data_IF_680021840698
#
_entry.id   IF_680021840698
#
_cell.length_a   1.000
_cell.length_b   1.000
_cell.length_c   1.000
_cell.angle_alpha   90.00
_cell.angle_beta   90.00
_cell.angle_gamma   90.00
#
_symmetry.space_group_name_H-M   'P 1'
#
loop_
_entity.id
_entity.type
_entity.pdbx_description
1 polymer ?
#
# COMPACT_ATOMS: atom_id res chain seq x y z
N UNK A 1 2.76 -7.56 40.45
CA UNK A 1 3.30 -6.65 39.62
C UNK A 1 2.23 -6.35 38.46
N UNK A 2 1.87 -5.09 38.03
CA UNK A 2 1.29 -5.09 36.76
C UNK A 2 2.22 -4.45 35.95
N UNK A 3 2.65 -4.64 34.77
CA UNK A 3 2.97 -3.58 33.57
C UNK A 3 2.04 -3.50 32.71
N UNK A 4 1.91 -1.93 32.13
CA UNK A 4 1.30 -1.73 30.81
C UNK A 4 2.06 -0.97 30.40
N UNK A 5 2.32 -0.66 29.41
CA UNK A 5 2.62 -0.27 27.50
C UNK A 5 1.84 0.34 27.07
N UNK A 6 1.35 1.77 27.20
CA UNK A 6 0.56 2.36 26.42
C UNK A 6 1.15 2.79 24.60
N UNK A 7 0.69 2.97 23.59
CA UNK A 7 0.61 3.29 22.31
C UNK A 7 1.60 2.37 21.91
N UNK A 8 1.54 0.82 22.23
CA UNK A 8 2.07 -0.11 21.01
C UNK A 8 1.33 0.44 19.78
N UNK A 9 2.09 0.62 18.45
CA UNK A 9 2.00 0.63 17.24
C UNK A 9 2.35 -0.58 16.57
N UNK A 10 1.01 -1.65 15.84
CA UNK A 10 1.55 -2.35 15.15
C UNK A 10 1.36 -2.08 13.72
N UNK A 11 2.21 -2.50 13.09
CA UNK A 11 1.84 -2.21 11.48
C UNK A 11 1.21 -3.63 10.54
N UNK A 12 0.73 -3.69 9.32
CA UNK A 12 0.40 -4.68 8.47
C UNK A 12 1.42 -5.74 8.54
N UNK A 13 0.97 -7.06 8.83
CA UNK A 13 1.88 -8.39 8.77
C UNK A 13 3.33 -7.89 9.60
N UNK A 14 3.07 -7.25 10.24
CA UNK A 14 4.19 -6.66 11.56
C UNK A 14 4.31 -7.88 12.91
N UNK A 15 5.16 -9.20 13.03
CA UNK A 15 5.38 -9.80 14.58
C UNK A 15 6.22 -8.74 15.09
N UNK A 16 6.09 -8.45 16.39
CA UNK A 16 6.70 -7.74 17.35
C UNK A 16 7.34 -8.76 18.87
N UNK A 17 8.62 -8.65 19.14
CA UNK A 17 8.81 -9.40 20.52
C UNK A 17 8.83 -8.25 21.60
N UNK A 18 8.04 -8.23 22.34
CA UNK A 18 8.46 -7.17 23.51
C UNK A 18 8.71 -8.13 24.71
N UNK A 19 10.01 -8.08 25.11
CA UNK A 19 10.41 -8.24 25.71
C UNK A 19 10.24 -7.77 27.76
N UNK A 20 9.48 -8.60 27.73
CA UNK A 20 8.90 -7.84 29.41
C UNK A 20 9.72 -8.60 30.87
N UNK A 21 10.04 -7.63 31.34
CA UNK A 21 11.35 -8.04 33.07
C UNK A 21 10.58 -7.42 33.54
N UNK A 22 10.27 -8.85 34.47
CA UNK A 22 8.77 -8.45 35.92
C UNK A 22 10.00 -8.45 36.93
N UNK A 23 10.78 -7.33 37.56
CA UNK A 23 11.40 -7.14 38.76
C UNK A 23 10.48 -7.99 39.96
N UNK A 24 11.24 -8.57 40.43
CA UNK A 24 10.74 -9.13 41.72
C UNK A 24 11.05 -8.00 42.77
N UNK A 25 10.03 -7.08 43.70
CA UNK A 25 9.99 -6.18 44.75
C UNK A 25 8.83 -6.35 45.19
N UNK A 26 8.35 -5.56 46.39
CA UNK A 26 7.50 -5.05 47.21
C UNK A 26 6.11 -4.76 46.82
N UNK A 27 4.95 -5.12 47.22
CA UNK A 27 3.88 -4.77 46.76
C UNK A 27 3.68 -2.93 46.56
N UNK A 28 3.19 -2.85 45.93
CA UNK A 28 2.87 -1.23 45.15
C UNK A 28 4.40 -0.46 44.19
N UNK A 29 4.77 -1.00 43.02
CA UNK A 29 5.26 0.11 41.97
C UNK A 29 4.45 -0.43 41.01
N UNK A 30 3.96 0.87 40.23
CA UNK A 30 3.22 0.62 38.83
C UNK A 30 4.36 1.20 38.33
N UNK A 31 5.34 0.39 36.82
CA UNK A 31 6.33 0.87 36.16
C UNK A 31 5.30 1.30 34.94
N UNK A 32 5.36 2.60 34.52
CA UNK A 32 4.95 2.79 33.23
C UNK A 32 6.02 3.45 32.00
N UNK A 33 5.87 2.74 31.54
CA UNK A 33 7.07 2.32 30.35
C UNK A 33 5.94 2.82 29.05
N UNK A 34 6.24 4.26 28.72
CA UNK A 34 5.79 5.07 27.22
C UNK A 34 7.08 4.83 26.31
N UNK A 35 6.56 3.88 25.53
CA UNK A 35 7.71 3.92 24.26
C UNK A 35 7.36 4.75 23.25
N UNK A 36 8.71 6.09 23.55
CA UNK A 36 9.06 7.10 22.44
C UNK A 36 9.68 6.92 21.51
N UNK A 37 9.97 5.57 20.70
CA UNK A 37 10.81 5.84 19.68
C UNK A 37 10.26 4.14 18.78
N UNK A 38 10.57 4.79 17.74
CA UNK A 38 10.73 3.82 16.55
C UNK A 38 11.50 2.76 16.74
N UNK A 39 10.95 1.41 17.66
CA UNK A 39 11.34 0.09 17.62
C UNK A 39 11.92 -0.30 16.57
N UNK A 40 13.21 -0.85 16.05
CA UNK A 40 13.70 -0.99 14.96
C UNK A 40 12.76 -2.83 15.17
N UNK A 41 12.30 -3.04 14.17
CA UNK A 41 12.43 -4.40 14.39
C UNK A 41 13.73 -5.32 13.72
N UNK A 42 13.77 -5.84 14.64
CA UNK A 42 14.78 -6.70 14.62
C UNK A 42 14.86 -8.99 14.76
N UNK A 43 13.16 -8.86 14.40
CA UNK A 43 12.44 -10.17 14.56
C UNK A 43 12.72 -10.62 12.82
N UNK A 44 12.42 -9.76 12.19
CA UNK A 44 12.42 -10.23 10.51
C UNK A 44 13.45 -9.68 9.80
N UNK A 45 14.11 -10.63 9.10
CA UNK A 45 14.93 -9.84 7.42
C UNK A 45 13.95 -9.22 6.78
N UNK A 46 12.64 -9.31 7.22
CA UNK A 46 12.11 -8.65 6.06
C UNK A 46 12.04 -7.31 5.46
N UNK A 47 12.58 -7.01 4.07
CA UNK A 47 13.14 -5.92 3.31
C UNK A 47 11.52 -5.69 3.38
N UNK A 48 10.72 -4.14 2.96
CA UNK A 48 10.18 -3.55 2.89
C UNK A 48 9.43 -2.05 2.81
N UNK A 49 8.59 -1.78 2.86
CA UNK A 49 8.10 -0.13 2.50
C UNK A 49 6.83 -0.11 2.86
N UNK A 50 6.20 0.42 3.36
CA UNK A 50 5.41 0.76 3.96
C UNK A 50 5.03 2.32 4.17
N UNK A 51 3.72 2.58 4.11
CA UNK A 51 3.05 4.04 3.76
C UNK A 51 1.67 3.81 4.54
N UNK A 52 1.93 5.00 5.54
CA UNK A 52 0.54 5.15 6.55
C UNK A 52 -0.11 6.22 5.41
N UNK A 53 -1.52 6.01 6.26
CA UNK A 53 -2.97 6.71 5.65
C UNK A 53 -2.64 8.39 5.44
N UNK A 54 -1.65 9.03 6.26
CA UNK A 54 -2.02 10.08 5.91
C UNK A 54 -0.91 10.42 4.52
N UNK A 55 0.20 10.23 4.45
CA UNK A 55 0.99 10.05 3.36
C UNK A 55 0.44 9.37 2.03
N UNK A 56 -0.43 8.68 2.31
CA UNK A 56 -1.23 8.18 1.09
C UNK A 56 -2.52 9.17 0.71
N UNK A 57 -3.14 9.62 1.16
CA UNK A 57 -4.11 11.13 0.69
C UNK A 57 -3.10 12.38 0.43
N UNK A 58 -1.48 12.36 0.61
CA UNK A 58 -1.21 13.23 0.92
C UNK A 58 0.11 13.22 -0.93
N UNK A 59 -0.35 11.99 -0.81
CA UNK A 59 0.64 11.79 -2.35
C UNK A 59 -0.09 11.78 -3.46
N UNK A 60 -0.04 12.86 -5.17
CA UNK A 60 -0.79 12.80 -6.01
C UNK A 60 -1.18 11.71 -6.85
N UNK A 61 -1.69 10.31 -6.06
CA UNK A 61 -1.95 9.16 -7.04
C UNK A 61 -2.88 9.61 -8.21
N UNK A 62 -2.48 8.96 -9.10
CA UNK A 62 -3.03 9.00 -10.61
C UNK A 62 -3.76 8.01 -10.35
N UNK A 63 -5.55 9.04 -10.77
CA UNK A 63 -6.52 7.81 -10.73
C UNK A 63 -6.86 7.48 -9.40
N UNK A 64 -6.26 8.14 -8.08
CA UNK A 64 -6.15 7.86 -6.39
C UNK A 64 -6.02 6.29 -6.57
N UNK A 65 -5.30 5.67 -7.46
CA UNK A 65 -5.20 4.11 -6.90
C UNK A 65 -4.01 4.12 -6.09
N UNK A 66 -4.29 3.41 -4.88
CA UNK A 66 -3.27 2.95 -3.83
C UNK A 66 -1.62 1.90 -4.50
N UNK A 67 -2.12 1.62 -5.91
CA UNK A 67 -1.03 0.43 -5.73
C UNK A 67 -0.02 1.43 -7.16
N UNK A 68 -0.22 2.38 -7.43
CA UNK A 68 0.87 3.61 -7.93
C UNK A 68 1.80 3.78 -6.83
N UNK A 69 1.55 3.61 -5.55
CA UNK A 69 2.20 3.57 -4.18
C UNK A 69 3.79 2.68 -4.81
N UNK A 70 3.37 1.32 -5.20
CA UNK A 70 4.40 0.45 -6.03
C UNK A 70 5.45 0.93 -6.30
N UNK A 71 5.49 1.82 -7.34
CA UNK A 71 6.36 2.61 -7.88
C UNK A 71 7.50 3.50 -6.77
N UNK A 72 7.48 3.49 -5.71
CA UNK A 72 7.78 3.86 -4.71
C UNK A 72 8.85 3.08 -4.11
N UNK A 73 8.56 1.74 -4.03
CA UNK A 73 9.41 0.90 -3.48
C UNK A 73 10.74 0.57 -4.18
N UNK A 74 11.74 0.16 -3.42
CA UNK A 74 12.88 -0.26 -3.74
C UNK A 74 12.98 -1.67 -3.98
N UNK A 75 13.96 -1.98 -4.85
CA UNK A 75 14.00 -3.46 -5.66
C UNK A 75 12.47 -3.70 -6.35
N UNK A 76 11.46 -2.23 -7.06
CA UNK A 76 10.76 -2.70 -7.77
C UNK A 76 10.63 -1.94 -9.31
N UNK A 77 11.08 -2.83 -10.40
CA UNK A 77 11.22 -2.25 -11.63
C UNK A 77 10.21 -2.06 -12.52
N UNK A 78 9.71 -1.24 -12.97
CA UNK A 78 8.66 -0.71 -13.64
C UNK A 78 8.83 -1.35 -15.42
N UNK A 79 8.40 -2.29 -15.60
CA UNK A 79 8.86 -2.85 -16.79
C UNK A 79 7.71 -3.12 -18.28
N UNK A 80 6.77 -1.94 -17.61
CA UNK A 80 5.64 -2.13 -19.06
C UNK A 80 5.36 -0.15 -19.22
N UNK A 81 5.09 0.00 -20.80
CA UNK A 81 4.20 0.98 -20.62
C UNK A 81 3.24 0.74 -19.59
N UNK A 82 2.62 2.23 -18.58
CA UNK A 82 1.41 2.53 -18.21
C UNK A 82 0.29 2.51 -19.42
N UNK A 83 -0.26 1.43 -18.95
CA UNK A 83 -1.17 1.51 -20.39
C UNK A 83 -2.52 2.81 -19.86
N UNK A 84 -2.12 3.93 -20.41
CA UNK A 84 -2.71 5.40 -20.35
C UNK A 84 -3.79 5.27 -21.79
N UNK A 85 -4.13 3.88 -22.47
CA UNK A 85 -5.25 3.78 -23.21
C UNK A 85 -6.66 3.22 -22.59
N UNK A 86 -6.03 2.59 -21.76
CA UNK A 86 -7.49 2.37 -20.82
C UNK A 86 -7.42 2.86 -18.97
N UNK A 87 -7.69 4.25 -18.94
CA UNK A 87 -7.88 4.82 -17.41
C UNK A 87 -8.62 4.76 -16.62
N UNK A 88 -9.75 3.61 -17.22
CA UNK A 88 -10.75 3.30 -16.43
C UNK A 88 -10.74 1.64 -16.12
N UNK A 89 -9.31 1.18 -16.41
CA UNK A 89 -9.03 -0.24 -15.90
C UNK A 89 -8.15 -0.49 -14.67
N UNK A 90 -8.66 0.03 -14.02
CA UNK A 90 -7.71 0.58 -12.65
C UNK A 90 -7.22 -0.82 -12.05
N UNK A 91 -7.93 -2.00 -12.16
CA UNK A 91 -7.57 -3.50 -11.71
C UNK A 91 -6.53 -3.79 -12.20
N UNK A 92 -5.71 -3.22 -13.81
CA UNK A 92 -4.45 -3.89 -14.49
C UNK A 92 -3.41 -3.16 -13.52
N UNK A 93 -2.62 -4.17 -12.87
CA UNK A 93 -1.17 -3.47 -12.08
C UNK A 93 -0.35 -4.12 -12.93
N UNK A 94 -0.05 -3.52 -14.51
CA UNK A 94 1.08 -3.86 -15.19
C UNK A 94 2.45 -3.01 -14.55
N UNK A 95 3.00 -4.27 -14.85
CA UNK A 95 4.40 -3.93 -15.44
C UNK A 95 5.55 -3.26 -14.04
N UNK A 96 5.01 -3.90 -12.82
CA UNK A 96 5.92 -4.10 -11.85
C UNK A 96 6.79 -5.57 -11.31
N UNK A 97 8.07 -5.60 -12.02
CA UNK A 97 8.75 -6.60 -11.19
C UNK A 97 9.15 -6.51 -9.92
N UNK A 98 9.59 -7.24 -9.27
CA UNK A 98 10.22 -7.67 -7.74
C UNK A 98 11.37 -7.73 -8.39
N UNK A 99 12.69 -7.14 -8.10
CA UNK A 99 14.02 -7.98 -7.47
C UNK A 99 14.42 -8.65 -8.81
N UNK A 100 14.04 -8.60 -10.15
CA UNK A 100 14.64 -9.04 -11.06
C UNK A 100 13.64 -10.02 -11.16
N UNK A 101 12.17 -10.12 -10.90
CA UNK A 101 10.99 -11.13 -11.06
C UNK A 101 10.49 -10.81 -12.29
N UNK A 102 9.48 -11.87 -12.83
CA UNK A 102 9.04 -11.58 -13.90
C UNK A 102 7.41 -10.58 -13.27
N UNK A 103 6.91 -9.64 -13.85
CA UNK A 103 5.94 -9.12 -13.42
C UNK A 103 4.76 -8.94 -13.20
N UNK A 104 4.53 -10.78 -13.85
CA UNK A 104 3.08 -11.00 -13.43
C UNK A 104 3.18 -12.07 -11.88
N UNK A 105 4.28 -12.20 -11.43
CA UNK A 105 4.48 -12.77 -9.89
C UNK A 105 4.51 -12.41 -9.03
N UNK A 106 4.06 -11.33 -8.36
CA UNK A 106 3.93 -10.67 -7.00
C UNK A 106 2.06 -11.12 -6.81
N UNK A 107 1.35 -11.09 -5.45
CA UNK A 107 0.68 -11.32 -4.71
C UNK A 107 -0.09 -9.70 -4.50
N UNK A 108 -1.28 -10.12 -4.42
CA UNK A 108 -1.95 -8.49 -3.72
C UNK A 108 -3.01 -9.62 -2.77
N UNK A 109 -2.85 -8.42 -1.54
CA UNK A 109 -3.77 -8.51 -0.37
C UNK A 109 -4.81 -7.24 0.30
N UNK A 110 -5.38 -7.65 0.21
CA UNK A 110 -6.40 -6.81 0.96
C UNK A 110 -6.89 -7.16 2.32
N UNK A 111 -6.93 -6.99 3.29
CA UNK A 111 -6.77 -7.02 5.16
C UNK A 111 -6.65 -8.80 4.78
N UNK A 112 -5.49 -9.19 4.54
CA UNK A 112 -4.70 -10.84 4.72
C UNK A 112 -5.65 -11.28 3.37
N UNK A 113 -6.56 -10.83 2.85
CA UNK A 113 -7.61 -11.35 2.05
C UNK A 113 -6.82 -11.95 0.32
N UNK A 114 -6.68 -12.73 -0.53
CA UNK A 114 -6.46 -12.56 -1.75
C UNK A 114 -6.82 -11.32 -2.73
N UNK A 115 -6.32 -10.80 -3.41
CA UNK A 115 -7.04 -9.57 -4.69
C UNK A 115 -6.33 -10.20 -5.43
N UNK A 116 -5.41 -10.75 -6.03
CA UNK A 116 -4.46 -10.84 -7.36
C UNK A 116 -5.58 -11.99 -8.08
N UNK A 117 -6.43 -11.66 -9.02
CA UNK A 117 -6.89 -12.85 -10.52
C UNK A 117 -5.59 -13.41 -11.29
N UNK A 118 -6.31 -14.48 -11.07
CA UNK A 118 -5.46 -15.60 -11.92
C UNK A 118 -6.13 -15.42 -13.74
N UNK A 119 -6.81 -14.88 -13.92
CA UNK A 119 -7.34 -14.60 -15.07
C UNK A 119 -6.81 -14.06 -16.28
N UNK A 120 -5.29 -13.26 -16.03
CA UNK A 120 -4.25 -13.21 -16.85
C UNK A 120 -3.04 -13.75 -16.69
N UNK A 121 -2.22 -14.39 -17.23
CA UNK A 121 -1.07 -14.90 -17.13
C UNK A 121 -0.08 -13.88 -17.56
N UNK A 122 -0.24 -12.72 -18.19
CA UNK A 122 0.87 -12.01 -18.54
C UNK A 122 0.72 -10.63 -17.42
N UNK A 123 -0.08 -10.41 -16.65
CA UNK A 123 -0.45 -9.42 -16.03
C UNK A 123 -0.82 -9.90 -14.36
N UNK A 124 -0.22 -8.58 -13.72
CA UNK A 124 -1.11 -8.87 -12.00
C UNK A 124 -2.57 -7.74 -12.37
N UNK A 125 -3.64 -8.70 -11.77
CA UNK A 125 -4.86 -7.95 -11.98
C UNK A 125 -5.45 -7.75 -10.70
N UNK A 126 -5.26 -6.65 -9.72
CA UNK A 126 -6.29 -6.47 -8.88
C UNK A 126 -8.01 -6.94 -8.89
N UNK A 127 -8.15 -8.09 -8.30
CA UNK A 127 -9.65 -7.93 -8.30
C UNK A 127 -10.78 -6.81 -7.50
N UNK A 128 -9.85 -6.17 -6.99
CA UNK A 128 -10.89 -4.95 -6.42
C UNK A 128 -8.99 -3.61 -6.05
N UNK A 129 -9.77 -2.61 -6.29
CA UNK A 129 -9.09 -1.46 -6.07
C UNK A 129 -9.49 -0.66 -5.37
N UNK A 130 -9.51 -0.45 -3.78
CA UNK A 130 -9.84 0.05 -3.04
C UNK A 130 -9.46 1.61 -3.05
N UNK A 131 -10.33 2.90 -2.68
CA UNK A 131 -9.99 4.15 -3.24
C UNK A 131 -9.07 4.53 -2.09
N UNK A 132 -7.59 5.36 -2.36
CA UNK A 132 -7.02 5.65 -1.80
C UNK A 132 -7.47 6.14 -0.01
N UNK A 133 -8.88 6.76 -0.13
CA UNK A 133 -9.26 7.33 0.96
C UNK A 133 -9.67 6.20 2.01
N UNK A 134 -10.27 4.78 1.67
CA UNK A 134 -10.21 4.36 2.41
C UNK A 134 -9.31 3.22 2.89
N UNK A 135 -7.81 3.48 2.32
CA UNK A 135 -6.60 2.78 3.03
C UNK A 135 -5.90 3.28 4.27
N UNK A 136 -5.88 2.26 5.25
CA UNK A 136 -5.20 2.72 6.60
C UNK A 136 -3.56 2.72 5.90
N UNK A 137 -3.16 1.39 5.36
CA UNK A 137 -1.75 1.07 5.24
C UNK A 137 -1.70 0.51 3.82
N UNK A 138 -0.57 0.70 3.78
CA UNK A 138 -0.25 -0.11 2.23
C UNK A 138 1.15 -0.09 2.46
N UNK A 139 1.51 -1.58 2.34
CA UNK A 139 2.81 -2.35 2.50
C UNK A 139 3.80 -3.17 1.28
N UNK A 140 4.63 -2.94 1.12
CA UNK A 140 4.86 -3.72 -0.22
C UNK A 140 6.45 -4.67 0.49
N UNK A 141 6.34 -5.78 0.07
CA UNK A 141 7.17 -6.51 0.76
C UNK A 141 8.45 -7.39 -0.57
N UNK A 142 9.43 -7.04 -0.34
CA UNK A 142 10.19 -7.50 -1.34
C UNK A 142 11.20 -8.76 -0.64
N UNK A 143 11.73 -9.52 -2.02
CA UNK A 143 12.99 -10.40 -1.65
C UNK A 143 12.76 -11.67 -0.48
N UNK A 144 12.48 -11.18 1.02
CA UNK A 144 12.61 -11.77 1.83
C UNK A 144 10.88 -11.54 2.45
N UNK A 145 10.16 -12.03 2.15
CA UNK A 145 8.60 -11.87 2.70
C UNK A 145 8.69 -13.23 3.73
N UNK A 146 7.73 -13.36 4.95
CA UNK A 146 7.29 -14.44 5.35
C UNK A 146 6.71 -15.74 4.56
N UNK A 147 6.76 -16.90 4.80
CA UNK A 147 6.74 -17.82 4.69
C UNK A 147 4.92 -18.57 4.36
N UNK A 148 4.76 -17.44 5.27
CA UNK A 148 2.48 -17.32 5.31
C UNK A 148 2.64 -16.88 3.45
N UNK A 149 3.22 -15.96 3.08
CA UNK A 149 2.93 -15.55 1.33
C UNK A 149 3.69 -16.82 0.59
N UNK A 150 2.66 -17.49 0.04
CA UNK A 150 3.30 -18.69 -0.78
C UNK A 150 3.03 -18.45 -2.65
N UNK A 151 2.36 -17.70 -3.14
CA UNK A 151 1.66 -17.35 -3.77
C UNK A 151 2.63 -16.39 -5.16
N UNK A 152 3.63 -15.94 -4.45
CA UNK A 152 4.34 -14.58 -5.43
C UNK A 152 5.72 -15.41 -5.60
N UNK A 153 6.62 -15.04 -6.60
CA UNK A 153 7.78 -15.49 -7.01
C UNK A 153 8.86 -14.31 -6.49
N UNK A 154 8.13 -12.54 -6.02
CA UNK A 154 8.97 -11.56 -5.92
C UNK A 154 8.80 -11.10 -5.08
N UNK A 155 7.73 -10.82 -4.31
CA UNK A 155 6.75 -9.91 -3.13
C UNK A 155 5.42 -9.91 -3.19
N UNK A 156 5.23 -8.97 -1.94
CA UNK A 156 3.79 -9.25 -1.97
C UNK A 156 3.31 -7.78 -1.11
N UNK A 157 2.34 -7.50 -2.20
CA UNK A 157 1.52 -5.92 -1.54
C UNK A 157 -0.03 -6.53 -0.89
N UNK A 158 0.33 -5.67 0.30
CA UNK A 158 -0.49 -5.25 1.29
C UNK A 158 -1.51 -4.35 1.57
N UNK A 159 -2.54 -4.58 1.74
CA UNK A 159 -3.01 -2.95 1.80
C UNK A 159 -4.14 -3.08 2.82
N UNK A 160 -4.60 -2.41 3.96
CA UNK A 160 -5.31 -2.28 5.09
C UNK A 160 -6.23 -1.58 4.91
N UNK A 161 -7.34 -1.92 5.29
CA UNK A 161 -8.57 -1.05 4.95
C UNK A 161 -9.24 -0.28 6.65
N UNK A 162 -9.07 1.06 6.45
CA UNK A 162 -9.68 1.93 7.92
C UNK A 162 -10.75 1.14 8.69
N UNK A 163 -10.81 0.52 9.64
CA UNK A 163 -11.68 -0.11 10.51
C UNK A 163 -12.86 0.99 10.72
N UNK A 164 -13.88 0.94 11.39
CA UNK A 164 -14.98 1.92 11.73
C UNK A 164 -14.90 2.29 13.20
N UNK A 165 -15.30 2.62 13.51
CA UNK A 165 -15.03 3.39 15.24
C UNK A 165 -16.63 3.30 15.62
N UNK A 166 -16.69 3.71 17.04
CA UNK A 166 -18.09 4.28 17.90
C UNK A 166 -18.09 5.58 17.64
N UNK A 167 -17.54 6.29 17.33
CA UNK A 167 -18.03 7.78 16.26
C UNK A 167 -18.51 7.61 15.19
N UNK A 168 -19.31 8.34 14.69
CA UNK A 168 -19.41 8.75 13.33
C UNK A 168 -18.66 9.46 12.85
N UNK A 169 -18.26 9.57 12.20
CA UNK A 169 -16.58 10.28 10.77
C UNK A 169 -16.58 10.16 9.38
N UNK A 170 -16.61 10.44 8.80
CA UNK A 170 -16.35 10.42 7.56
C UNK A 170 -15.59 11.65 6.56
N UNK A 171 -15.44 11.02 5.13
CA UNK A 171 -15.31 12.02 4.41
C UNK A 171 -16.32 12.07 3.08
N UNK A 172 -15.36 13.04 2.21
CA UNK A 172 -16.15 13.13 1.24
C UNK A 172 -14.89 13.46 0.10
N UNK A 173 -14.68 13.00 -1.08
CA UNK A 173 -13.34 13.53 -1.93
C UNK A 173 -13.90 12.96 -3.24
N UNK A 174 -13.52 13.76 -3.75
CA UNK A 174 -13.56 14.21 -5.21
C UNK A 174 -12.01 14.40 -6.10
N UNK A 175 -11.78 13.36 -7.18
CA UNK A 175 -10.82 13.21 -7.69
C UNK A 175 -10.93 13.88 -9.15
N UNK A 176 -10.49 14.70 -9.96
CA UNK A 176 -10.76 14.91 -11.33
C UNK A 176 -9.18 15.45 -12.27
N UNK A 177 -9.40 15.19 -12.98
CA UNK A 177 -8.55 15.03 -14.25
C UNK A 177 -8.80 15.31 -15.44
N UNK A 178 -9.06 16.77 -15.41
CA UNK A 178 -9.31 17.44 -16.66
C UNK A 178 -8.38 17.03 -18.00
N UNK A 179 -8.76 16.85 -18.97
CA UNK A 179 -8.11 17.28 -20.57
C UNK A 179 -7.09 18.18 -20.24
N UNK A 180 -7.37 19.28 -20.28
CA UNK A 180 -7.16 20.50 -20.13
C UNK A 180 -5.49 20.60 -19.04
N UNK A 181 -5.92 20.03 -18.08
CA UNK A 181 -4.41 19.54 -17.47
C UNK A 181 -3.43 18.91 -17.50
N UNK A 182 -3.72 17.70 -18.33
CA UNK A 182 -3.01 16.61 -19.20
C UNK A 182 -1.80 17.35 -19.93
N UNK A 183 -0.66 16.68 -19.75
CA UNK A 183 0.63 17.01 -20.57
C UNK A 183 0.60 15.83 -21.72
N UNK A 184 0.71 16.20 -22.99
CA UNK A 184 1.37 14.82 -24.15
C UNK A 184 3.20 14.57 -23.88
N UNK A 185 3.54 13.44 -24.13
CA UNK A 185 4.81 13.25 -24.09
C UNK A 185 5.40 13.71 -25.17
N UNK A 186 6.36 13.84 -25.11
CA UNK A 186 7.81 14.90 -25.69
C UNK A 186 8.14 14.39 -27.38
N UNK A 187 7.33 13.17 -27.73
CA UNK A 187 7.52 12.74 -29.38
C UNK A 187 6.24 12.95 -29.66
N UNK A 188 5.41 12.73 -28.98
CA UNK A 188 3.52 12.79 -29.04
C UNK A 188 3.42 14.33 -29.35
N UNK A 189 4.13 15.38 -28.64
CA UNK A 189 4.24 16.51 -28.87
C UNK A 189 4.73 16.97 -29.90
N UNK A 190 6.15 16.25 -30.77
CA UNK A 190 6.95 16.69 -31.88
C UNK A 190 6.63 16.19 -32.45
N UNK A 191 5.58 15.46 -32.85
CA UNK A 191 4.55 14.53 -34.18
C UNK A 191 3.37 15.44 -34.19
N UNK A 192 3.22 15.71 -33.10
CA UNK A 192 1.86 17.03 -33.44
C UNK A 192 0.49 16.54 -33.29
N UNK A 193 0.79 15.13 -32.25
CA UNK A 193 -0.34 14.20 -31.74
C UNK A 193 -1.15 15.33 -31.13
N UNK A 194 -2.52 15.16 -30.94
CA UNK A 194 -3.40 15.92 -30.23
C UNK A 194 -3.18 14.89 -28.63
N UNK A 195 -3.41 15.82 -27.96
CA UNK A 195 -3.73 15.62 -26.29
C UNK A 195 -4.92 14.30 -26.05
N UNK A 196 -4.27 13.44 -25.51
CA UNK A 196 -5.16 11.90 -25.16
C UNK A 196 -6.37 13.03 -24.25
N UNK A 197 -7.32 11.90 -24.92
CA UNK A 197 -8.50 12.19 -23.97
C UNK A 197 -8.73 11.27 -22.70
N UNK A 198 -8.16 11.76 -21.49
CA UNK A 198 -8.32 10.56 -20.26
C UNK A 198 -8.81 11.24 -19.06
N UNK A 199 -9.67 12.52 -19.91
CA UNK A 199 -10.24 13.23 -18.66
C UNK A 199 -11.08 12.05 -17.60
N UNK A 200 -11.09 11.82 -16.64
CA UNK A 200 -11.63 11.43 -15.29
C UNK A 200 -12.30 12.11 -14.15
N UNK A 201 -13.48 11.53 -13.38
CA UNK A 201 -13.91 11.88 -12.45
C UNK A 201 -14.28 11.18 -11.51
N UNK A 202 -14.15 11.38 -10.43
CA UNK A 202 -14.12 10.31 -9.21
C UNK A 202 -14.53 10.89 -8.09
N UNK A 203 -15.86 11.37 -7.86
CA UNK A 203 -16.65 11.02 -6.94
C UNK A 203 -16.76 10.17 -5.65
N UNK A 204 -16.76 10.67 -4.55
CA UNK A 204 -16.71 9.42 -3.30
C UNK A 204 -17.09 10.16 -1.85
N UNK A 205 -17.49 9.01 -1.19
CA UNK A 205 -17.20 9.02 0.32
C UNK A 205 -17.12 7.97 1.22
N UNK A 206 -16.69 8.51 2.68
CA UNK A 206 -16.49 7.18 3.44
C UNK A 206 -17.24 7.63 4.57
N UNK A 207 -18.16 6.68 5.28
CA UNK A 207 -18.63 6.80 6.46
C UNK A 207 -18.41 6.00 7.22
#
# INVERSE_FOLDING_TARGET
KKHIQDKLLLQISETRDLPIVLEVGGMEEAVNVTAEGAVLDTSGANMGFTVDARRIAELPLIHGDPYKIMGLATGLAHSGSQRLDRPYEPTHIVGFAFDGTRSNRSDLLIDGAPSTSTANQNEVIATYVPPSDLVQEFKVQTATFDAQFGNTEGGVTSISIKSGTNRLHGSVYYFAEPKSLAATDFFGNSRGQARPDTSSNRPGFTL
#
